data_IF_946125781963
#
_entry.id   IF_946125781963
#
_cell.length_a   1.000
_cell.length_b   1.000
_cell.length_c   1.000
_cell.angle_alpha   90.00
_cell.angle_beta   90.00
_cell.angle_gamma   90.00
#
_symmetry.space_group_name_H-M   'P 1'
#
loop_
_entity.id
_entity.type
_entity.pdbx_description
1 polymer ?
#
# COMPACT_ATOMS: atom_id res chain seq x y z
N UNK A 1 -1.76 25.36 -11.89
CA UNK A 1 -0.63 24.35 -11.06
C UNK A 1 -1.93 23.86 -10.01
N UNK A 2 -1.45 22.46 -10.55
CA UNK A 2 -1.84 21.24 -9.17
C UNK A 2 -0.71 21.29 -8.52
N UNK A 3 -1.65 21.62 -6.93
CA UNK A 3 -1.38 21.58 -5.64
C UNK A 3 0.09 20.68 -5.52
N UNK A 4 0.79 21.20 -4.56
CA UNK A 4 1.87 19.68 -4.38
C UNK A 4 1.15 18.92 -2.95
N UNK A 5 -0.16 19.03 -2.54
CA UNK A 5 -0.74 18.45 -1.65
C UNK A 5 -2.33 18.75 -1.69
N UNK A 6 -3.01 17.95 -1.58
CA UNK A 6 -4.35 17.04 -1.91
C UNK A 6 -5.14 16.40 -0.93
N UNK A 7 -6.31 16.46 -0.53
CA UNK A 7 -7.06 15.42 0.33
C UNK A 7 -8.24 14.95 -0.94
N UNK A 8 -8.40 14.21 -1.17
CA UNK A 8 -9.15 12.91 -1.48
C UNK A 8 -10.05 13.08 -0.73
N UNK A 9 -11.22 12.88 -0.65
CA UNK A 9 -12.09 12.60 0.63
C UNK A 9 -13.07 11.58 -0.04
N UNK A 10 -12.73 10.52 0.68
CA UNK A 10 -13.61 9.18 0.43
C UNK A 10 -14.66 8.98 1.39
N UNK A 11 -14.26 9.20 2.40
CA UNK A 11 -15.04 8.50 3.69
C UNK A 11 -15.28 9.64 4.96
N UNK A 12 -14.69 10.88 4.96
CA UNK A 12 -14.90 11.92 5.63
C UNK A 12 -14.08 11.68 7.03
N UNK A 13 -13.20 10.29 6.83
CA UNK A 13 -12.36 10.53 7.90
C UNK A 13 -11.76 11.51 8.59
N UNK A 14 -10.80 12.49 8.09
CA UNK A 14 -9.82 13.37 7.87
C UNK A 14 -10.79 14.67 8.35
N UNK A 15 -12.53 14.60 8.52
CA UNK A 15 -13.65 16.06 8.55
C UNK A 15 -13.07 16.81 9.53
N UNK A 16 -12.78 16.83 10.62
CA UNK A 16 -12.60 17.50 12.24
C UNK A 16 -10.84 17.59 12.34
N UNK A 17 -10.22 17.37 11.34
CA UNK A 17 -8.81 17.34 10.77
C UNK A 17 -8.08 18.40 10.96
N UNK A 18 -7.14 19.80 11.24
CA UNK A 18 -6.86 21.28 10.49
C UNK A 18 -6.11 20.67 9.82
N UNK A 19 -6.22 19.82 8.41
CA UNK A 19 -5.40 19.40 7.64
C UNK A 19 -4.40 20.58 6.75
N UNK A 20 -5.56 22.03 6.45
CA UNK A 20 -4.86 22.84 5.74
C UNK A 20 -4.88 22.69 4.48
N UNK A 21 -5.03 21.74 4.10
CA UNK A 21 -4.97 21.08 2.18
C UNK A 21 -6.27 21.21 1.83
N UNK A 22 -6.22 21.58 -0.14
CA UNK A 22 -7.48 21.51 -0.86
C UNK A 22 -8.19 20.47 -0.88
N UNK A 23 -9.61 20.31 -0.62
CA UNK A 23 -10.20 19.03 -0.75
C UNK A 23 -11.08 19.06 -1.88
N UNK A 24 -10.96 17.57 -2.47
CA UNK A 24 -11.71 16.86 -3.61
C UNK A 24 -12.58 15.77 -3.09
N UNK A 25 -14.03 16.21 -3.04
CA UNK A 25 -15.05 15.53 -2.51
C UNK A 25 -14.99 13.95 -3.96
N UNK A 26 -14.72 13.12 -3.32
CA UNK A 26 -15.26 11.89 -4.17
C UNK A 26 -15.94 10.45 -3.01
N UNK A 27 -16.65 11.23 -2.30
CA UNK A 27 -17.10 9.97 -1.26
C UNK A 27 -18.40 9.21 -1.93
N UNK A 28 -18.94 9.92 -3.33
CA UNK A 28 -19.43 8.79 -4.05
C UNK A 28 -18.77 7.18 -4.53
N UNK A 29 -17.15 7.32 -3.94
CA UNK A 29 -16.53 6.33 -4.90
C UNK A 29 -16.49 5.42 -3.55
N UNK A 30 -16.30 6.31 -1.98
CA UNK A 30 -15.92 5.46 -0.92
C UNK A 30 -16.40 4.41 -0.42
N UNK A 31 -18.06 3.61 -0.31
CA UNK A 31 -18.74 2.46 -0.60
C UNK A 31 -18.45 1.31 -1.23
N UNK A 32 -18.03 1.86 -2.64
CA UNK A 32 -17.91 0.95 -3.66
C UNK A 32 -16.18 0.84 -3.97
N UNK A 33 -15.54 1.48 -3.45
CA UNK A 33 -14.38 1.37 -3.04
C UNK A 33 -13.52 0.36 -2.46
N UNK A 34 -14.32 0.65 -0.94
CA UNK A 34 -13.67 0.43 0.74
C UNK A 34 -13.35 -1.39 0.45
N UNK A 35 -12.30 -1.58 1.30
CA UNK A 35 -11.24 -3.02 1.24
C UNK A 35 -10.59 -3.33 -0.17
N UNK A 36 -11.81 -3.32 -0.89
CA UNK A 36 -12.00 -4.19 -2.21
C UNK A 36 -12.92 -3.28 -3.31
N UNK A 37 -12.17 -3.72 -4.82
CA UNK A 37 -13.50 -3.70 -6.15
C UNK A 37 -13.10 -4.51 -7.10
N UNK A 38 -13.98 -4.60 -7.97
CA UNK A 38 -14.08 -4.90 -9.22
C UNK A 38 -12.60 -4.38 -10.11
N UNK A 39 -11.77 -4.80 -11.04
CA UNK A 39 -11.22 -4.30 -11.89
C UNK A 39 -11.55 -2.55 -12.55
N UNK A 40 -12.78 -3.45 -13.29
CA UNK A 40 -13.50 -2.06 -13.60
C UNK A 40 -13.63 -0.99 -12.95
N UNK A 41 -14.35 -0.94 -11.92
CA UNK A 41 -14.86 0.42 -11.21
C UNK A 41 -13.19 1.05 -10.54
N UNK A 42 -12.15 0.15 -10.49
CA UNK A 42 -10.79 0.33 -10.06
C UNK A 42 -10.45 1.44 -11.55
N UNK A 43 -10.20 1.27 -12.56
CA UNK A 43 -10.51 2.29 -13.97
C UNK A 43 -11.02 2.99 -13.81
N UNK A 44 -12.71 2.95 -13.45
CA UNK A 44 -13.54 3.79 -13.51
C UNK A 44 -12.78 5.67 -13.07
N UNK A 45 -12.65 4.81 -11.52
CA UNK A 45 -12.23 5.66 -10.70
C UNK A 45 -10.91 6.09 -10.81
N UNK A 46 -9.70 5.38 -11.76
CA UNK A 46 -8.59 5.84 -11.79
C UNK A 46 -8.35 7.21 -13.03
N UNK A 47 -9.23 7.40 -14.06
CA UNK A 47 -10.27 8.09 -15.09
C UNK A 47 -10.52 9.00 -14.56
N UNK A 48 -11.13 9.07 -13.76
CA UNK A 48 -12.10 9.88 -12.67
C UNK A 48 -11.20 11.36 -12.36
N UNK A 49 -10.27 10.13 -11.64
CA UNK A 49 -9.29 11.12 -10.40
C UNK A 49 -7.82 11.58 -10.68
N UNK A 50 -7.85 10.60 -11.97
CA UNK A 50 -5.71 10.47 -12.67
C UNK A 50 -5.18 11.86 -12.25
N UNK A 51 -5.74 13.48 -12.43
CA UNK A 51 -4.75 14.55 -11.66
C UNK A 51 -4.98 14.77 -10.36
N UNK A 52 -5.90 13.91 -9.59
CA UNK A 52 -5.65 14.07 -8.18
C UNK A 52 -4.58 13.13 -7.58
N UNK A 53 -4.53 11.95 -8.04
CA UNK A 53 -3.73 10.76 -8.09
C UNK A 53 -2.38 11.16 -8.30
N UNK A 54 -2.22 12.15 -9.62
CA UNK A 54 -0.59 12.19 -9.87
C UNK A 54 -0.31 13.82 -8.83
N UNK A 55 -0.92 14.29 -7.47
CA UNK A 55 -0.60 14.76 -6.35
C UNK A 55 0.58 14.27 -5.62
N UNK A 56 1.36 14.91 -5.45
CA UNK A 56 3.17 14.27 -4.63
C UNK A 56 2.61 14.20 -3.36
N UNK A 57 1.96 14.80 -2.92
CA UNK A 57 1.39 15.03 -1.83
C UNK A 57 -0.23 14.52 -1.48
N UNK A 58 -0.69 13.21 -1.10
CA UNK A 58 -2.46 12.79 -1.23
C UNK A 58 -2.33 12.20 0.06
N UNK A 59 -3.45 12.65 0.41
CA UNK A 59 -4.12 12.09 1.75
C UNK A 59 -5.45 11.70 1.57
N UNK A 60 -6.01 10.55 1.74
CA UNK A 60 -7.17 10.09 1.21
C UNK A 60 -7.95 9.12 2.06
N UNK A 61 -9.30 9.38 1.91
CA UNK A 61 -9.86 8.01 3.09
C UNK A 61 -9.21 7.67 4.28
N UNK A 62 -10.09 6.87 5.04
CA UNK A 62 -9.25 5.58 5.87
C UNK A 62 -8.61 4.68 5.76
N UNK A 63 -8.13 4.03 6.30
CA UNK A 63 -7.16 3.15 6.34
C UNK A 63 -7.38 1.90 5.01
N UNK A 64 -9.09 1.99 4.97
CA UNK A 64 -9.50 0.53 3.93
C UNK A 64 -9.14 1.18 2.73
N UNK A 65 -8.47 2.11 1.97
CA UNK A 65 -8.55 2.63 0.50
C UNK A 65 -6.73 2.01 0.41
N UNK A 66 -5.98 1.57 0.75
CA UNK A 66 -4.66 1.72 1.05
C UNK A 66 -4.33 1.37 -0.69
N UNK A 67 -4.96 0.19 -0.70
CA UNK A 67 -4.87 -0.33 -2.13
C UNK A 67 -4.77 0.84 -3.60
N UNK A 68 -5.54 1.41 -3.38
CA UNK A 68 -5.58 2.46 -4.48
C UNK A 68 -4.28 3.26 -4.43
N UNK A 69 -3.46 3.24 -3.79
CA UNK A 69 -2.11 3.84 -3.69
C UNK A 69 -1.42 3.38 -4.64
N UNK A 70 -1.49 1.96 -5.72
CA UNK A 70 -1.26 1.38 -6.70
C UNK A 70 -1.60 2.11 -7.50
N UNK A 71 -2.62 3.06 -8.15
CA UNK A 71 -3.27 3.52 -9.34
C UNK A 71 -1.87 4.83 -9.40
N UNK A 72 -1.60 5.28 -8.24
CA UNK A 72 -0.56 6.54 -7.98
C UNK A 72 0.51 6.61 -8.87
N UNK A 73 1.01 5.08 -8.74
CA UNK A 73 2.53 4.64 -9.36
C UNK A 73 2.30 4.95 -10.76
N UNK A 74 1.26 4.48 -11.32
CA UNK A 74 1.10 4.60 -12.75
C UNK A 74 1.40 5.94 -13.83
N UNK A 75 1.75 6.90 -12.51
CA UNK A 75 1.54 8.51 -13.03
C UNK A 75 3.19 8.99 -12.99
N UNK A 76 3.72 8.06 -12.47
CA UNK A 76 5.57 8.24 -11.35
C UNK A 76 6.23 8.04 -12.92
N UNK A 77 6.83 9.21 -13.50
CA UNK A 77 7.71 8.67 -14.89
C UNK A 77 9.23 8.57 -14.06
N UNK A 78 9.66 7.29 -14.21
CA UNK A 78 11.39 6.99 -14.40
C UNK A 78 11.20 5.66 -13.13
N UNK A 79 12.40 4.96 -13.06
CA UNK A 79 12.47 4.17 -12.41
C UNK A 79 11.73 4.40 -10.37
N UNK A 80 11.26 3.56 -10.25
CA UNK A 80 10.61 3.64 -8.69
C UNK A 80 10.90 2.08 -7.56
N UNK A 81 11.48 3.42 -6.70
CA UNK A 81 11.34 2.76 -5.39
C UNK A 81 10.41 2.73 -4.18
N UNK A 82 9.66 2.22 -4.03
CA UNK A 82 8.55 1.76 -3.09
C UNK A 82 8.75 1.47 -1.64
N UNK A 83 8.45 2.22 -0.54
CA UNK A 83 9.18 2.01 0.68
C UNK A 83 7.34 2.24 1.14
N UNK A 84 6.89 1.16 1.84
CA UNK A 84 5.28 1.34 2.38
C UNK A 84 5.77 0.92 3.66
N UNK A 85 5.07 1.74 4.89
CA UNK A 85 5.34 1.92 6.00
C UNK A 85 3.65 1.41 6.70
N UNK A 86 3.52 -0.11 6.65
CA UNK A 86 2.28 -0.68 7.00
C UNK A 86 2.41 -1.91 7.78
N UNK A 87 1.60 -2.03 8.70
CA UNK A 87 1.31 -3.38 9.71
C UNK A 87 0.99 -4.80 8.69
N UNK A 88 0.43 -4.96 7.33
CA UNK A 88 0.51 -5.16 6.65
C UNK A 88 1.35 -5.77 6.03
N UNK A 89 1.56 -6.99 4.72
CA UNK A 89 2.90 -6.72 4.54
C UNK A 89 2.09 -6.88 2.20
N UNK A 90 0.61 -6.91 2.51
CA UNK A 90 -0.37 -6.32 1.54
C UNK A 90 0.36 -7.07 0.23
N UNK A 91 0.95 -8.47 0.45
CA UNK A 91 1.37 -9.36 -0.58
C UNK A 91 0.16 -10.57 -0.74
N UNK A 92 -0.59 -11.05 -0.68
CA UNK A 92 -1.75 -11.85 -0.72
C UNK A 92 -1.86 -12.44 -2.29
N UNK A 93 -1.37 -13.22 -2.98
CA UNK A 93 -1.42 -13.85 -4.53
C UNK A 93 -3.35 -14.24 -4.66
N UNK A 94 -3.70 -14.24 -3.86
CA UNK A 94 -5.16 -14.78 -4.09
C UNK A 94 -5.96 -13.99 -4.35
N UNK A 95 -7.06 -13.81 -5.04
CA UNK A 95 -8.53 -12.83 -5.14
C UNK A 95 -8.42 -12.56 -4.15
N UNK A 96 -9.86 -11.42 -3.41
CA UNK A 96 -9.49 -10.28 -4.98
C UNK A 96 -8.19 -9.86 -5.40
N UNK A 97 -8.35 -9.46 -6.65
CA UNK A 97 -6.67 -8.64 -6.68
C UNK A 97 -6.32 -7.09 -6.50
N UNK A 98 -7.43 -6.38 -6.70
CA UNK A 98 -8.08 -5.22 -6.18
C UNK A 98 -8.29 -5.04 -4.92
N UNK A 99 -8.06 -5.26 -3.86
CA UNK A 99 -8.14 -5.08 -2.44
C UNK A 99 -6.28 -4.91 -1.49
N UNK A 100 -7.14 -4.14 -0.04
CA UNK A 100 -6.30 -3.91 0.62
C UNK A 100 -4.69 -5.08 0.91
N UNK A 101 -5.24 -6.15 1.17
CA UNK A 101 -4.41 -6.97 1.66
C UNK A 101 -3.41 -7.65 0.41
N UNK A 102 -3.91 -7.42 -0.65
CA UNK A 102 -3.06 -7.38 -2.24
C UNK A 102 -2.33 -6.77 -3.04
N UNK A 103 -2.51 -5.09 -2.56
CA UNK A 103 -2.14 -4.63 -3.64
C UNK A 103 -0.82 -4.13 -4.07
N UNK A 104 0.70 -4.64 -2.63
CA UNK A 104 1.85 -4.84 -3.61
C UNK A 104 1.88 -5.35 -4.84
N UNK A 105 1.04 -6.46 -4.81
CA UNK A 105 1.26 -7.19 -6.03
C UNK A 105 1.05 -6.38 -7.44
N UNK A 106 -0.21 -5.22 -7.58
CA UNK A 106 -0.13 -4.00 -8.65
C UNK A 106 0.90 -3.06 -8.41
N UNK A 107 1.40 -2.73 -7.57
CA UNK A 107 2.80 -1.97 -7.48
C UNK A 107 3.86 -2.84 -8.69
N UNK A 108 3.60 -4.13 -8.11
CA UNK A 108 5.02 -4.73 -8.83
C UNK A 108 4.76 -4.92 -10.10
N UNK A 109 3.41 -5.31 -10.72
CA UNK A 109 2.93 -4.97 -12.29
C UNK A 109 3.49 -4.27 -12.78
N UNK A 110 3.62 -3.00 -12.18
CA UNK A 110 4.17 -1.47 -12.95
C UNK A 110 5.59 -1.67 -13.20
N UNK A 111 6.51 -1.45 -14.75
CA UNK A 111 7.37 -1.83 -15.48
C UNK A 111 8.72 -1.44 -15.06
N UNK A 112 8.30 0.04 -14.29
CA UNK A 112 9.23 0.84 -13.52
C UNK A 112 9.58 0.76 -11.76
N UNK A 113 9.09 0.27 -11.47
CA UNK A 113 8.86 -0.42 -10.38
C UNK A 113 9.95 -1.48 -9.81
N UNK A 114 11.17 -0.80 -9.72
CA UNK A 114 12.32 -1.54 -9.04
C UNK A 114 12.20 -2.40 -8.05
N UNK A 115 11.97 -1.88 -7.05
CA UNK A 115 11.97 -2.91 -5.64
C UNK A 115 11.15 -1.92 -4.66
N UNK A 116 9.99 -2.81 -4.41
CA UNK A 116 9.59 -2.92 -3.00
C UNK A 116 10.07 -3.21 -1.93
N UNK A 117 10.21 -2.27 -0.73
CA UNK A 117 10.12 -2.45 0.45
C UNK A 117 9.15 -1.96 1.65
N UNK A 118 8.51 -2.92 2.43
CA UNK A 118 7.58 -2.90 3.32
C UNK A 118 7.86 -3.27 5.13
N UNK A 119 7.81 -2.22 5.67
CA UNK A 119 8.21 -1.99 6.77
C UNK A 119 7.05 -1.90 8.01
N UNK A 120 7.43 -2.56 9.19
CA UNK A 120 6.82 -2.13 10.44
C UNK A 120 5.62 -3.36 10.29
N UNK A 121 5.60 -4.20 9.80
CA UNK A 121 4.76 -5.70 9.23
C UNK A 121 4.75 -6.50 10.94
N UNK A 122 3.78 -6.23 11.52
CA UNK A 122 3.41 -6.94 12.66
C UNK A 122 2.38 -7.92 12.58
N UNK A 123 1.48 -8.25 11.32
CA UNK A 123 0.31 -8.81 11.34
C UNK A 123 0.54 -10.13 11.10
N UNK A 124 -0.99 -11.26 11.27
CA UNK A 124 -0.85 -12.77 10.95
C UNK A 124 0.09 -12.87 9.49
N UNK A 125 -0.41 -12.35 8.44
CA UNK A 125 0.50 -12.59 7.12
C UNK A 125 1.28 -12.68 6.88
N UNK A 126 2.45 -12.27 7.82
CA UNK A 126 3.89 -12.46 7.63
C UNK A 126 4.14 -13.67 8.57
N UNK A 127 3.44 -14.70 9.09
CA UNK A 127 3.50 -15.96 9.88
C UNK A 127 3.27 -17.36 9.26
N UNK A 128 3.84 -18.12 9.72
CA UNK A 128 3.58 -19.12 9.41
C UNK A 128 1.92 -19.63 10.00
N UNK A 129 0.71 -20.80 9.31
CA UNK A 129 0.62 -20.48 7.95
C UNK A 129 0.55 -19.40 6.66
N UNK A 130 -0.14 -18.50 7.24
CA UNK A 130 -0.39 -17.57 6.17
C UNK A 130 0.40 -17.02 5.49
N UNK A 131 1.33 -17.13 5.47
CA UNK A 131 2.67 -16.95 4.68
C UNK A 131 3.03 -17.06 3.80
N UNK A 132 2.57 -18.81 3.74
CA UNK A 132 2.07 -18.96 2.12
C UNK A 132 1.60 -18.50 0.88
N UNK A 133 0.93 -17.14 1.23
CA UNK A 133 -0.13 -16.73 0.07
C UNK A 133 0.68 -15.31 0.11
N UNK A 134 1.66 -15.37 0.74
CA UNK A 134 2.35 -13.58 0.06
C UNK A 134 3.08 -14.32 -1.16
N UNK A 135 3.61 -12.77 -2.29
CA UNK A 135 4.54 -13.20 -3.20
C UNK A 135 5.79 -13.52 -2.81
N UNK A 136 5.97 -14.56 -2.95
CA UNK A 136 7.46 -15.34 -2.61
C UNK A 136 8.84 -15.25 -4.02
N UNK A 137 7.75 -15.18 -5.07
CA UNK A 137 8.41 -14.98 -6.26
C UNK A 137 8.84 -13.70 -5.98
N UNK A 138 8.48 -12.63 -5.78
CA UNK A 138 8.86 -11.44 -5.58
C UNK A 138 9.90 -11.12 -4.72
N UNK A 139 9.80 -11.76 -3.50
CA UNK A 139 10.82 -11.57 -2.77
C UNK A 139 12.32 -12.76 -2.97
N UNK A 140 12.14 -13.55 -3.39
CA UNK A 140 13.15 -14.31 -4.17
C UNK A 140 13.58 -13.72 -5.37
N UNK A 141 13.22 -12.72 -6.05
CA UNK A 141 13.62 -12.35 -7.20
C UNK A 141 14.32 -10.66 -6.74
N UNK A 142 14.02 -10.65 -5.41
CA UNK A 142 15.21 -9.44 -4.41
C UNK A 142 13.84 -7.86 -5.29
N UNK A 143 13.07 -8.09 -5.67
CA UNK A 143 11.81 -6.70 -5.71
C UNK A 143 10.88 -6.46 -4.68
N UNK A 144 10.77 -7.69 -4.06
CA UNK A 144 10.14 -7.56 -2.89
C UNK A 144 10.58 -7.60 -1.78
N UNK A 145 10.82 -6.79 -0.46
CA UNK A 145 11.13 -7.20 0.61
C UNK A 145 10.33 -6.57 1.30
N UNK A 146 10.34 -7.51 2.54
CA UNK A 146 9.56 -7.47 3.62
C UNK A 146 9.84 -7.43 5.10
N UNK A 147 9.47 -6.64 6.24
CA UNK A 147 10.60 -6.15 7.24
C UNK A 147 9.63 -6.13 8.09
N UNK A 148 8.83 -7.04 8.40
CA UNK A 148 8.31 -7.41 9.95
C UNK A 148 9.09 -6.63 11.00
N UNK A 149 8.38 -6.42 12.59
CA UNK A 149 8.51 -6.45 13.42
C UNK A 149 8.88 -7.57 14.30
N UNK A 150 9.74 -8.21 14.98
CA UNK A 150 9.71 -9.29 15.70
C UNK A 150 10.20 -9.54 17.19
N UNK A 151 10.18 -8.41 17.62
CA UNK A 151 10.02 -8.33 19.44
C UNK A 151 9.44 -9.61 20.13
N UNK A 152 8.15 -9.74 19.68
CA UNK A 152 7.60 -10.60 20.76
C UNK A 152 7.02 -11.74 19.87
N UNK A 153 7.71 -11.87 18.69
CA UNK A 153 8.03 -13.58 17.87
C UNK A 153 9.07 -14.26 18.39
N UNK A 154 8.72 -15.48 18.68
CA UNK A 154 9.32 -16.86 18.93
C UNK A 154 10.73 -16.95 18.01
N UNK A 155 11.74 -17.05 18.82
CA UNK A 155 13.33 -17.56 17.53
C UNK A 155 12.83 -17.66 16.79
N UNK A 156 12.38 -18.56 16.41
CA UNK A 156 12.62 -19.18 14.47
C UNK A 156 12.23 -18.07 13.90
N UNK A 157 10.98 -17.12 14.35
CA UNK A 157 10.30 -16.09 13.32
C UNK A 157 11.25 -14.96 13.23
N UNK A 158 12.30 -14.34 14.60
CA UNK A 158 13.17 -13.35 14.61
C UNK A 158 14.05 -13.63 13.31
N UNK A 159 14.33 -14.88 13.31
CA UNK A 159 15.73 -15.13 12.07
C UNK A 159 15.09 -15.17 10.95
N UNK A 160 13.84 -14.59 10.73
CA UNK A 160 13.40 -14.32 9.51
C UNK A 160 14.39 -13.20 8.22
N UNK A 161 14.63 -13.25 7.34
CA UNK A 161 15.53 -12.42 6.48
C UNK A 161 14.81 -11.38 6.61
N UNK A 162 15.03 -9.89 7.01
CA UNK A 162 14.20 -8.50 6.89
C UNK A 162 13.52 -8.08 8.21
N UNK A 163 13.78 -8.96 9.21
CA UNK A 163 13.37 -8.79 10.67
C UNK A 163 14.06 -7.52 11.25
N UNK A 164 13.02 -6.88 11.87
CA UNK A 164 13.51 -5.69 12.52
C UNK A 164 13.27 -5.50 13.65
N UNK A 165 14.08 -5.78 14.76
CA UNK A 165 14.17 -5.93 16.59
C UNK A 165 13.83 -4.22 16.71
N UNK A 166 14.07 -4.29 18.23
CA UNK A 166 14.02 -3.10 18.95
C UNK A 166 15.58 -2.53 19.04
N UNK A 167 16.42 -3.69 19.04
CA UNK A 167 17.50 -3.61 18.72
C UNK A 167 18.57 -3.34 17.68
N UNK A 168 18.07 -3.77 16.66
CA UNK A 168 18.72 -3.67 15.45
C UNK A 168 17.87 -2.90 14.40
N UNK A 169 16.95 -1.93 14.19
CA UNK A 169 16.21 -1.23 13.37
C UNK A 169 16.88 -0.22 12.60
N UNK A 170 17.88 0.50 13.14
CA UNK A 170 18.64 1.60 12.83
C UNK A 170 20.18 1.19 11.87
N UNK A 171 20.36 -0.23 11.96
CA UNK A 171 21.00 -0.89 11.30
C UNK A 171 20.67 -1.03 9.76
#
# INVERSE_FOLDING_TARGET
>A
MVGRALHLNLDDAWQNEPLALPVVDARVWGPRLRFSAPRRLIEEFYQAHETSLATPFLLYGSGDFHHLTALRLRRIAGPIGLVSFDNHPDWDVRPPKWACGAWINRALEIPHVRRVSVWGCGNFECWWPHQIFGNRRAERAGTLEVHPWVDDRPAKDRQRRGAILRDNWRE
#
